data_IF_795293312553
#
_entry.id   IF_795293312553
#
_cell.length_a   1.000
_cell.length_b   1.000
_cell.length_c   1.000
_cell.angle_alpha   90.00
_cell.angle_beta   90.00
_cell.angle_gamma   90.00
#
_symmetry.space_group_name_H-M   'P 1'
#
loop_
_entity.id
_entity.type
_entity.pdbx_description
1 polymer ?
#
# COMPACT_ATOMS: atom_id res chain seq x y z
N UNK A 1 -22.25 1.51 43.34
CA UNK A 1 -22.13 2.53 42.64
C UNK A 1 -20.32 3.09 42.14
N UNK A 2 -20.12 1.92 41.59
CA UNK A 2 -18.82 1.95 40.90
C UNK A 2 -17.77 1.04 39.87
N UNK A 3 -18.97 1.39 38.56
CA UNK A 3 -18.91 -0.19 37.53
C UNK A 3 -18.63 0.48 36.33
N UNK A 4 -19.19 1.55 36.32
CA UNK A 4 -19.50 2.30 34.81
C UNK A 4 -18.03 3.41 34.04
N UNK A 5 -17.53 3.63 35.40
CA UNK A 5 -16.43 4.56 35.38
C UNK A 5 -14.86 3.81 34.30
N UNK A 6 -14.98 2.79 34.36
CA UNK A 6 -13.28 2.04 33.51
C UNK A 6 -13.91 1.59 32.79
N UNK A 7 -14.87 1.75 31.65
CA UNK A 7 -15.32 1.20 30.49
C UNK A 7 -14.96 2.22 29.34
N UNK A 8 -14.96 3.77 29.26
CA UNK A 8 -15.06 4.44 28.98
C UNK A 8 -13.57 5.20 28.45
N UNK A 9 -12.62 4.80 29.12
CA UNK A 9 -11.02 4.67 29.34
C UNK A 9 -10.11 4.29 27.97
N UNK A 10 -11.03 2.89 28.13
CA UNK A 10 -10.10 1.80 27.51
C UNK A 10 -10.62 2.09 25.47
N UNK A 11 -11.60 2.80 25.52
CA UNK A 11 -12.10 3.26 24.24
C UNK A 11 -11.47 4.35 23.82
N UNK A 12 -11.40 5.14 24.34
CA UNK A 12 -10.23 6.54 23.78
C UNK A 12 -8.96 5.82 23.54
N UNK A 13 -8.33 5.09 24.40
CA UNK A 13 -6.94 4.62 23.61
C UNK A 13 -6.95 3.69 22.87
N UNK A 14 -8.09 3.27 22.56
CA UNK A 14 -7.87 2.20 21.38
C UNK A 14 -8.07 2.79 20.03
N UNK A 15 -8.61 4.10 20.16
CA UNK A 15 -9.25 5.00 19.08
C UNK A 15 -7.80 5.74 18.92
N UNK A 16 -7.26 6.61 19.75
CA UNK A 16 -5.77 7.43 19.53
C UNK A 16 -4.79 6.63 18.79
N UNK A 17 -4.36 5.40 19.35
CA UNK A 17 -3.57 4.51 19.04
C UNK A 17 -3.86 4.07 17.06
N UNK A 18 -4.76 4.62 16.37
CA UNK A 18 -4.73 4.50 15.33
C UNK A 18 -4.46 6.23 14.26
N UNK A 19 -4.41 7.22 15.33
CA UNK A 19 -4.41 8.51 14.46
C UNK A 19 -2.99 9.14 14.68
N UNK A 20 -1.38 8.36 15.33
CA UNK A 20 -0.37 8.53 15.36
C UNK A 20 0.42 8.09 14.18
N UNK A 21 0.51 8.76 12.91
CA UNK A 21 1.87 8.34 11.84
C UNK A 21 1.17 8.15 10.98
N UNK A 22 -0.04 8.20 9.83
CA UNK A 22 0.17 8.66 8.49
C UNK A 22 -0.31 10.09 8.14
N UNK A 23 1.51 10.62 7.82
CA UNK A 23 1.94 12.05 7.00
C UNK A 23 2.84 11.24 5.77
N UNK A 24 1.81 11.82 5.11
CA UNK A 24 2.88 11.33 3.25
C UNK A 24 2.59 10.67 2.34
N UNK A 25 1.10 9.84 2.49
CA UNK A 25 0.32 9.23 1.42
C UNK A 25 -0.14 9.89 0.28
N UNK A 26 -0.29 11.13 0.06
CA UNK A 26 -0.25 11.77 -0.74
C UNK A 26 0.71 12.43 -2.16
N UNK A 27 0.75 11.81 -3.05
CA UNK A 27 1.38 12.54 -4.30
C UNK A 27 1.43 13.59 -4.59
N UNK A 28 2.47 14.34 -4.72
CA UNK A 28 2.62 15.41 -5.41
C UNK A 28 1.88 15.73 -6.54
N UNK A 29 1.06 17.21 -7.00
CA UNK A 29 0.32 17.29 -7.68
C UNK A 29 0.72 17.21 -9.26
N UNK A 30 2.35 17.86 -9.17
CA UNK A 30 3.34 17.44 -10.43
C UNK A 30 3.15 16.34 -11.16
N UNK A 31 3.43 15.14 -10.43
CA UNK A 31 3.46 13.75 -10.80
C UNK A 31 2.37 13.49 -11.04
N UNK A 32 0.68 13.54 -10.38
CA UNK A 32 -0.31 13.19 -10.88
C UNK A 32 -0.90 14.26 -12.79
N UNK A 33 -0.60 15.53 -12.57
CA UNK A 33 -0.42 16.04 -14.10
C UNK A 33 0.34 15.31 -14.72
N UNK A 34 2.08 15.15 -14.92
CA UNK A 34 2.29 14.17 -15.39
C UNK A 34 1.83 12.70 -16.06
N UNK A 35 1.53 12.04 -15.54
CA UNK A 35 0.43 11.04 -15.49
C UNK A 35 -0.72 11.17 -16.32
N UNK A 36 -1.38 12.17 -16.02
CA UNK A 36 -2.84 12.55 -16.55
C UNK A 36 -2.73 12.77 -18.24
N UNK A 37 -1.70 13.72 -18.22
CA UNK A 37 -1.24 14.57 -19.59
C UNK A 37 -0.93 13.29 -20.92
N UNK A 38 -0.11 12.30 -20.10
CA UNK A 38 0.25 11.29 -21.01
C UNK A 38 -0.69 10.29 -21.10
N UNK A 39 -1.87 9.75 -19.91
CA UNK A 39 -2.83 9.19 -20.12
C UNK A 39 -3.81 9.69 -20.94
N UNK A 40 -4.50 10.84 -21.17
CA UNK A 40 -5.20 11.77 -22.47
C UNK A 40 -4.56 11.19 -23.36
N UNK A 41 -3.16 11.72 -24.06
CA UNK A 41 -2.98 11.14 -25.10
C UNK A 41 -2.93 9.95 -25.56
N UNK A 42 -2.51 8.72 -24.48
CA UNK A 42 -2.51 7.73 -24.95
C UNK A 42 -3.78 7.24 -25.47
N UNK A 43 -5.08 7.86 -24.66
CA UNK A 43 -6.27 6.79 -25.00
C UNK A 43 -6.94 7.67 -26.11
N UNK A 44 -6.28 8.78 -26.68
CA UNK A 44 -6.81 9.52 -27.81
C UNK A 44 -5.63 10.08 -28.79
N UNK A 45 -4.70 9.07 -28.83
CA UNK A 45 -3.71 9.11 -29.92
C UNK A 45 -4.31 7.94 -30.76
N UNK A 46 -5.23 7.53 -31.33
CA UNK A 46 -5.68 6.48 -32.23
C UNK A 46 -5.02 4.85 -32.26
N UNK A 47 -3.80 5.00 -31.37
CA UNK A 47 -3.46 3.79 -31.36
C UNK A 47 -3.07 3.46 -29.75
N UNK A 48 -4.11 3.36 -28.53
CA UNK A 48 -4.09 3.21 -27.30
C UNK A 48 -3.16 1.83 -27.10
N UNK A 49 -2.04 2.08 -25.82
CA UNK A 49 -1.52 0.64 -25.65
C UNK A 49 -2.48 -0.19 -24.69
N UNK A 50 -2.23 -1.08 -24.44
CA UNK A 50 -2.81 -2.14 -23.71
C UNK A 50 -2.92 -1.94 -22.45
N UNK A 51 -4.24 -2.38 -21.22
CA UNK A 51 -4.47 -1.90 -19.81
C UNK A 51 -3.29 -2.15 -19.30
N UNK A 52 -2.16 -3.04 -19.41
CA UNK A 52 -1.55 -3.11 -18.55
C UNK A 52 0.09 -2.76 -18.97
N UNK A 53 0.39 -2.16 -20.07
CA UNK A 53 1.19 -1.01 -20.23
C UNK A 53 1.19 0.30 -20.48
N UNK A 54 -0.48 0.68 -20.14
CA UNK A 54 -0.85 2.25 -19.63
C UNK A 54 -1.03 2.23 -18.48
N UNK A 55 -0.85 0.98 -17.38
CA UNK A 55 -1.27 1.24 -16.36
C UNK A 55 0.63 1.27 -15.63
N UNK A 56 0.88 0.47 -16.06
CA UNK A 56 2.88 0.57 -16.28
C UNK A 56 3.37 2.16 -16.73
N UNK A 57 3.35 2.55 -17.43
CA UNK A 57 3.62 3.68 -18.18
C UNK A 57 3.06 4.83 -16.62
N UNK A 58 2.10 4.77 -16.53
CA UNK A 58 1.56 5.81 -15.89
C UNK A 58 2.06 6.12 -14.33
N UNK A 59 2.55 4.43 -14.22
CA UNK A 59 3.46 4.26 -12.91
C UNK A 59 4.62 4.83 -12.50
N UNK A 60 5.36 4.31 -14.10
CA UNK A 60 6.73 5.15 -14.03
C UNK A 60 6.50 6.63 -14.04
N UNK A 61 5.43 7.38 -14.34
CA UNK A 61 5.72 8.89 -14.89
C UNK A 61 5.60 9.28 -13.06
N UNK A 62 4.20 8.66 -12.35
CA UNK A 62 3.90 9.59 -11.14
C UNK A 62 5.25 8.97 -10.14
N UNK A 63 5.88 7.60 -10.52
CA UNK A 63 7.37 7.22 -9.23
C UNK A 63 8.21 8.56 -10.01
N UNK A 64 8.45 9.13 -11.32
CA UNK A 64 9.16 9.86 -11.81
C UNK A 64 10.42 8.36 -11.95
N UNK A 65 10.53 7.16 -12.76
CA UNK A 65 11.04 6.17 -12.51
C UNK A 65 10.81 5.78 -13.84
N UNK A 66 11.46 6.10 -14.89
CA UNK A 66 11.16 5.16 -16.26
C UNK A 66 11.96 3.77 -16.09
N UNK A 67 13.12 3.52 -15.31
CA UNK A 67 13.48 2.18 -15.22
C UNK A 67 12.91 1.59 -14.31
N UNK A 68 11.86 1.82 -13.35
CA UNK A 68 11.18 1.14 -12.66
C UNK A 68 10.43 -0.14 -13.33
N UNK A 69 10.95 -1.42 -12.76
CA UNK A 69 10.64 -2.90 -13.18
C UNK A 69 9.48 -3.01 -12.52
N UNK A 70 8.76 -3.36 -13.92
CA UNK A 70 6.95 -3.80 -13.43
C UNK A 70 6.96 -4.68 -14.41
N UNK A 71 5.59 -5.68 -14.07
CA UNK A 71 5.40 -7.32 -15.07
C UNK A 71 4.63 -6.88 -16.03
N UNK A 72 4.15 -8.08 -16.42
CA UNK A 72 3.18 -8.45 -17.44
C UNK A 72 1.47 -8.25 -17.25
N UNK A 73 1.68 -8.48 -15.88
CA UNK A 73 0.48 -8.47 -15.24
C UNK A 73 -0.31 -7.84 -14.19
N UNK A 74 -0.75 -7.06 -13.82
CA UNK A 74 -1.49 -6.18 -12.60
C UNK A 74 -0.44 -6.64 -11.33
N UNK A 75 -1.23 -7.69 -10.73
CA UNK A 75 -0.58 -8.69 -9.28
C UNK A 75 0.57 -8.67 -9.71
N UNK A 76 1.76 -8.70 -10.36
CA UNK A 76 3.07 -9.26 -10.49
C UNK A 76 3.82 -7.38 -10.55
N UNK A 77 3.07 -6.57 -11.12
CA UNK A 77 3.66 -5.17 -11.33
C UNK A 77 3.54 -4.29 -10.06
N UNK A 78 2.14 -4.64 -9.00
CA UNK A 78 1.85 -4.64 -7.57
C UNK A 78 2.78 -5.29 -6.59
N UNK A 79 2.88 -6.15 -6.80
CA UNK A 79 3.71 -7.17 -6.25
C UNK A 79 5.40 -6.70 -6.17
N UNK A 80 5.64 -6.28 -7.51
CA UNK A 80 6.71 -6.04 -7.50
C UNK A 80 7.25 -3.82 -6.38
N UNK A 81 5.92 -3.14 -7.17
CA UNK A 81 6.11 -2.33 -6.34
C UNK A 81 6.12 -2.13 -4.35
N UNK A 82 5.08 -3.01 -4.20
CA UNK A 82 4.94 -3.87 -2.79
C UNK A 82 6.32 -4.34 -2.43
N UNK A 83 7.30 -4.88 -2.67
CA UNK A 83 8.39 -5.49 -2.99
C UNK A 83 9.28 -4.40 -2.63
N UNK A 84 9.69 -3.25 -3.33
CA UNK A 84 10.09 -1.74 -3.63
C UNK A 84 9.39 -0.75 -2.32
N UNK A 85 8.49 -1.44 -1.58
CA UNK A 85 8.02 -0.17 -0.65
C UNK A 85 7.21 1.03 -1.17
N UNK A 86 6.48 1.12 -2.60
CA UNK A 86 6.13 1.49 -3.43
C UNK A 86 4.41 1.31 -3.29
N UNK A 87 4.04 0.72 -2.43
CA UNK A 87 2.80 0.06 -2.89
C UNK A 87 2.05 -0.80 -1.20
N UNK A 88 1.23 -0.52 -1.03
CA UNK A 88 0.62 -0.90 0.57
C UNK A 88 0.33 -2.29 0.09
N UNK A 89 -0.19 -3.13 1.12
CA UNK A 89 -0.81 -4.72 1.27
C UNK A 89 -1.81 -4.26 0.57
N UNK A 90 -2.20 -5.39 -0.47
CA UNK A 90 -3.29 -5.13 -1.30
C UNK A 90 -4.67 -5.69 0.00
N UNK A 91 -5.63 -4.83 -1.02
CA UNK A 91 -7.25 -4.64 -0.65
C UNK A 91 -8.12 -5.99 -1.33
N UNK A 92 -8.70 -6.66 -0.45
CA UNK A 92 -9.81 -7.26 -1.45
C UNK A 92 -11.17 -7.07 -1.81
N UNK A 93 -11.50 -6.74 -2.60
CA UNK A 93 -13.26 -6.63 -2.69
C UNK A 93 -13.98 -7.62 -3.26
N UNK A 94 -14.90 -8.37 -2.60
CA UNK A 94 -15.62 -9.42 -3.30
C UNK A 94 -16.95 -9.10 -4.03
N UNK A 95 -17.85 -10.24 -4.23
CA UNK A 95 -19.11 -9.63 -4.72
C UNK A 95 -20.08 -10.79 -4.26
N UNK A 96 -21.40 -10.00 -4.83
CA UNK A 96 -22.42 -10.57 -4.27
C UNK A 96 -22.94 -11.05 -5.80
N UNK A 97 -23.66 -12.38 -6.14
CA UNK A 97 -24.17 -12.54 -7.20
C UNK A 97 -25.80 -12.33 -7.40
N UNK A 98 -26.30 -12.75 -8.09
CA UNK A 98 -27.72 -12.39 -8.81
C UNK A 98 -28.63 -12.53 -7.39
N UNK A 99 -28.40 -13.81 -7.44
CA UNK A 99 -29.50 -14.03 -5.55
C UNK A 99 -28.94 -13.12 -4.51
N UNK A 100 -27.86 -12.31 -4.39
CA UNK A 100 -27.37 -11.56 -3.67
C UNK A 100 -26.50 -12.57 -2.71
N UNK A 101 -25.83 -13.74 -2.96
CA UNK A 101 -25.15 -14.60 -1.86
C UNK A 101 -23.95 -14.53 -2.55
N UNK A 102 -23.03 -14.16 -1.30
CA UNK A 102 -21.78 -13.78 -2.02
C UNK A 102 -20.95 -15.41 -2.94
N UNK A 103 -20.42 -14.32 -3.93
CA UNK A 103 -19.42 -15.49 -5.11
C UNK A 103 -18.79 -15.92 -4.33
N UNK A 104 -18.46 -17.31 -5.19
CA UNK A 104 -17.51 -18.39 -4.77
C UNK A 104 -16.94 -18.67 -5.62
N UNK A 105 -15.53 -18.67 -5.64
CA UNK A 105 -14.27 -19.40 -7.00
C UNK A 105 -15.18 -18.18 -8.18
N UNK A 106 -15.26 -18.85 -9.02
CA UNK A 106 -16.14 -18.42 -10.30
C UNK A 106 -17.43 -17.94 -10.68
N UNK A 107 -18.63 -17.94 -9.92
CA UNK A 107 -19.63 -17.42 -9.20
C UNK A 107 -20.14 -15.73 -10.24
N UNK A 108 -20.46 -15.63 -11.10
CA UNK A 108 -20.51 -14.64 -11.59
C UNK A 108 -20.82 -13.14 -11.07
N UNK A 109 -19.97 -12.30 -11.12
CA UNK A 109 -20.35 -10.82 -10.00
C UNK A 109 -21.76 -9.93 -10.32
N UNK A 110 -22.69 -9.73 -9.27
CA UNK A 110 -23.27 -8.42 -9.51
C UNK A 110 -23.30 -7.31 -8.67
N UNK A 111 -22.93 -7.27 -7.71
CA UNK A 111 -22.92 -6.38 -6.50
C UNK A 111 -22.06 -6.36 -6.42
N UNK A 112 -21.13 -5.34 -5.77
CA UNK A 112 -19.69 -4.92 -4.44
C UNK A 112 -20.17 -5.46 -3.00
N UNK A 113 -19.83 -6.14 -2.58
CA UNK A 113 -19.77 -6.66 -0.78
C UNK A 113 -19.65 -5.46 -0.51
N UNK A 114 -18.42 -4.98 -0.51
CA UNK A 114 -17.68 -3.74 0.19
C UNK A 114 -17.74 -2.66 -0.73
N UNK A 115 -17.83 -1.55 -0.69
CA UNK A 115 -18.09 -0.38 -1.50
C UNK A 115 -16.27 -0.06 -1.24
N UNK A 116 -15.61 0.21 -2.79
CA UNK A 116 -14.37 0.82 -3.00
C UNK A 116 -14.25 2.24 -3.02
N UNK A 117 -15.20 3.06 -3.10
CA UNK A 117 -15.10 4.44 -2.73
C UNK A 117 -14.83 4.56 -1.20
N UNK A 118 -15.83 3.68 -0.47
CA UNK A 118 -15.16 3.68 0.80
C UNK A 118 -13.96 3.30 0.99
N UNK A 119 -13.74 2.40 0.93
CA UNK A 119 -11.78 2.15 0.68
C UNK A 119 -11.09 3.11 0.68
N UNK A 120 -11.19 3.93 -0.50
CA UNK A 120 -10.55 4.96 -0.92
C UNK A 120 -10.23 6.02 0.05
N UNK A 121 -11.57 6.39 0.81
CA UNK A 121 -11.56 7.03 1.71
C UNK A 121 -11.01 6.64 2.90
N UNK A 122 -11.35 5.98 3.24
CA UNK A 122 -11.11 4.80 4.52
C UNK A 122 -9.20 4.65 4.85
N UNK A 123 -8.98 4.28 3.35
CA UNK A 123 -6.90 4.91 3.46
C UNK A 123 -6.80 5.75 3.26
N UNK A 124 -7.38 7.06 2.75
CA UNK A 124 -6.97 8.51 2.77
C UNK A 124 -6.81 9.34 4.29
N UNK A 125 -7.55 8.41 4.90
CA UNK A 125 -8.00 8.78 6.64
C UNK A 125 -8.52 10.41 6.86
N UNK A 126 -7.61 11.11 7.04
CA UNK A 126 -8.05 13.27 7.09
C UNK A 126 -7.09 13.39 6.56
N UNK A 127 -6.16 12.65 5.04
CA UNK A 127 -5.16 13.18 4.96
C UNK A 127 -5.96 14.47 3.64
N UNK A 128 -5.04 15.59 3.02
CA UNK A 128 -5.49 16.32 2.05
C UNK A 128 -4.31 15.38 0.68
N UNK A 129 -4.96 15.89 -0.46
CA UNK A 129 -3.88 15.81 -1.54
C UNK A 129 -4.59 14.63 -2.59
N UNK A 130 -3.79 14.02 -3.35
CA UNK A 130 -4.02 13.31 -4.17
C UNK A 130 -3.63 11.88 -3.68
N UNK A 131 -4.21 10.45 -3.70
CA UNK A 131 -3.99 9.40 -3.77
C UNK A 131 -4.14 8.40 -4.23
N UNK A 132 -3.41 7.61 -4.80
CA UNK A 132 -3.27 6.79 -6.47
C UNK A 132 -3.54 5.41 -5.81
N UNK A 133 -4.09 4.52 -6.50
CA UNK A 133 -4.58 3.29 -6.20
C UNK A 133 -4.46 2.19 -7.60
N UNK A 134 -3.43 1.12 -7.79
CA UNK A 134 -3.88 0.46 -8.69
C UNK A 134 -5.01 -0.40 -8.49
N UNK A 135 -5.67 -1.13 -9.42
CA UNK A 135 -6.97 -2.02 -9.40
C UNK A 135 -6.59 -2.77 -10.17
N UNK A 136 -7.06 -4.27 -10.35
CA UNK A 136 -7.47 -5.11 -10.80
C UNK A 136 -8.48 -5.21 -10.59
N UNK A 137 -9.24 -5.80 -12.01
CA UNK A 137 -10.80 -5.99 -11.98
C UNK A 137 -10.90 -7.61 -12.50
N UNK A 138 -11.84 -8.03 -12.08
CA UNK A 138 -11.76 -9.73 -11.80
C UNK A 138 -10.39 -10.96 -11.70
N UNK A 139 -9.73 -10.77 -11.29
CA UNK A 139 -9.03 -11.75 -10.72
C UNK A 139 -7.51 -11.54 -11.61
N UNK A 140 -7.29 -10.26 -12.36
CA UNK A 140 -6.04 -9.95 -13.30
C UNK A 140 -6.69 -9.48 -15.01
N UNK A 141 -7.87 -9.69 -14.91
CA UNK A 141 -8.52 -9.77 -16.61
C UNK A 141 -7.99 -8.10 -16.92
N UNK A 142 -8.55 -7.07 -16.29
CA UNK A 142 -8.48 -5.90 -16.34
C UNK A 142 -7.59 -4.58 -15.28
N UNK A 143 -6.48 -3.58 -16.14
CA UNK A 143 -5.99 -2.78 -14.91
C UNK A 143 -6.29 -1.66 -15.17
N UNK A 144 -6.02 -0.70 -14.08
CA UNK A 144 -6.82 0.84 -14.10
C UNK A 144 -5.57 0.90 -13.10
N UNK A 145 -5.54 2.53 -13.11
CA UNK A 145 -5.24 3.53 -12.03
C UNK A 145 -6.53 3.98 -11.82
N UNK A 146 -6.55 4.32 -10.05
CA UNK A 146 -7.80 5.25 -9.25
C UNK A 146 -6.94 6.30 -8.88
N UNK A 147 -7.24 7.49 -8.92
CA UNK A 147 -6.82 8.78 -8.47
C UNK A 147 -8.12 9.19 -7.46
N UNK A 148 -7.84 9.49 -6.23
CA UNK A 148 -8.96 10.30 -5.34
C UNK A 148 -7.84 11.34 -4.90
N UNK A 149 -8.98 12.34 -5.62
CA UNK A 149 -8.36 13.75 -5.38
C UNK A 149 -9.16 14.32 -4.60
N UNK A 150 -8.60 14.63 -3.00
CA UNK A 150 -8.80 14.83 -1.84
C UNK A 150 -8.53 16.14 -0.81
N UNK A 151 -8.10 16.98 -2.23
CA UNK A 151 -7.80 19.05 -1.88
C UNK A 151 -8.87 19.24 -1.43
N UNK A 152 -9.82 19.07 -1.41
CA UNK A 152 -11.31 19.46 -1.05
C UNK A 152 -11.87 17.89 -0.12
N UNK A 153 -11.79 18.12 1.17
CA UNK A 153 -12.38 16.59 2.08
C UNK A 153 -13.63 17.07 1.71
N UNK A 154 -14.73 17.61 1.82
CA UNK A 154 -15.66 18.05 1.55
C UNK A 154 -15.95 17.53 0.06
N UNK A 155 -15.52 17.36 -0.64
CA UNK A 155 -15.94 17.12 -1.92
C UNK A 155 -15.15 16.25 -3.02
N UNK A 156 -14.51 14.73 -2.57
CA UNK A 156 -13.73 14.36 -3.00
C UNK A 156 -14.06 13.75 -4.23
N UNK A 157 -13.09 13.25 -5.04
CA UNK A 157 -13.59 12.55 -6.43
C UNK A 157 -12.54 11.66 -6.49
N UNK A 158 -12.84 10.86 -7.88
CA UNK A 158 -12.41 9.67 -8.17
C UNK A 158 -12.27 9.57 -9.51
N UNK A 159 -10.93 9.65 -10.15
CA UNK A 159 -10.48 9.97 -12.05
C UNK A 159 -9.70 8.60 -11.99
N UNK A 160 -10.66 7.31 -12.79
CA UNK A 160 -10.52 6.43 -13.39
C UNK A 160 -9.28 6.66 -14.54
N UNK A 161 -8.22 6.06 -14.86
CA UNK A 161 -7.26 6.28 -15.69
C UNK A 161 -7.06 4.77 -16.48
N UNK A 162 -7.30 4.59 -17.54
CA UNK A 162 -7.47 3.48 -18.71
C UNK A 162 -7.06 4.07 -19.92
N UNK A 163 -7.00 2.52 -20.62
CA UNK A 163 -6.72 2.88 -22.22
C UNK A 163 -7.52 3.31 -23.38
N UNK A 164 -9.07 3.44 -22.47
CA UNK A 164 -10.32 3.73 -23.24
C UNK A 164 -10.70 5.21 -23.95
N UNK A 165 -10.74 5.53 -25.09
CA UNK A 165 -11.03 6.54 -26.06
C UNK A 165 -12.37 6.98 -25.15
N UNK A 166 -13.02 5.97 -25.28
CA UNK A 166 -14.71 6.27 -24.62
C UNK A 166 -14.56 6.80 -23.54
N UNK A 167 -13.54 6.87 -22.32
CA UNK A 167 -13.25 7.18 -21.13
C UNK A 167 -11.98 8.61 -21.04
N UNK A 168 -11.73 8.87 -22.00
CA UNK A 168 -10.45 9.90 -22.60
C UNK A 168 -9.29 9.78 -21.72
N UNK A 169 -8.99 8.52 -21.37
CA UNK A 169 -8.28 8.16 -20.25
C UNK A 169 -7.79 8.78 -18.70
N UNK A 170 -8.69 9.66 -18.47
CA UNK A 170 -9.20 10.49 -16.89
C UNK A 170 -10.43 10.63 -16.83
N UNK A 171 -11.68 9.75 -17.06
CA UNK A 171 -12.90 9.43 -16.39
C UNK A 171 -12.73 9.91 -14.87
N UNK A 172 -13.69 11.20 -14.53
CA UNK A 172 -14.51 11.72 -13.32
C UNK A 172 -15.59 10.28 -13.09
N UNK A 173 -15.18 9.79 -11.65
CA UNK A 173 -16.48 9.30 -10.49
C UNK A 173 -16.95 10.56 -9.55
N UNK A 174 -17.77 11.33 -9.18
CA UNK A 174 -17.56 12.55 -8.38
C UNK A 174 -18.30 11.66 -7.67
N UNK A 175 -19.49 10.82 -7.35
CA UNK A 175 -19.94 10.17 -6.17
C UNK A 175 -19.14 8.23 -5.92
N UNK A 176 -19.59 7.88 -4.74
CA UNK A 176 -19.40 6.64 -4.57
C UNK A 176 -20.62 5.37 -5.83
N UNK A 177 -21.56 5.98 -6.33
CA UNK A 177 -22.83 5.35 -6.86
C UNK A 177 -22.30 5.37 -8.29
N UNK A 178 -22.02 6.17 -9.07
CA UNK A 178 -21.06 6.43 -9.94
C UNK A 178 -19.80 5.36 -10.06
N UNK A 179 -18.99 5.44 -9.30
CA UNK A 179 -17.98 4.39 -9.28
C UNK A 179 -17.82 3.25 -8.91
N UNK A 180 -18.41 2.94 -7.95
CA UNK A 180 -19.12 1.40 -7.50
C UNK A 180 -19.89 0.62 -8.79
N UNK A 181 -21.10 1.61 -9.25
CA UNK A 181 -21.74 0.96 -10.54
C UNK A 181 -21.27 0.65 -11.34
N UNK A 182 -19.81 1.64 -11.66
CA UNK A 182 -18.99 1.56 -13.15
C UNK A 182 -18.29 -0.16 -12.65
N UNK A 183 -17.37 0.19 -11.71
CA UNK A 183 -17.31 -1.34 -11.39
C UNK A 183 -17.90 -2.44 -11.62
N UNK A 184 -19.28 -2.60 -11.02
CA UNK A 184 -19.88 -3.77 -11.27
C UNK A 184 -20.56 -4.11 -12.29
N UNK A 185 -20.90 -2.94 -12.88
CA UNK A 185 -21.25 -3.28 -14.26
C UNK A 185 -20.44 -3.58 -15.42
N UNK A 186 -18.72 -3.02 -15.42
CA UNK A 186 -17.71 -4.06 -16.24
C UNK A 186 -17.58 -5.26 -15.79
N UNK A 187 -17.64 -5.32 -14.11
CA UNK A 187 -17.15 -6.58 -13.69
C UNK A 187 -18.34 -8.13 -13.94
N UNK A 188 -19.40 -7.47 -13.98
CA UNK A 188 -20.53 -8.65 -14.35
C UNK A 188 -20.45 -8.45 -16.35
N UNK A 189 -20.50 -7.28 -16.98
CA UNK A 189 -20.78 -7.50 -18.18
C UNK A 189 -19.29 -8.71 -18.45
N UNK A 190 -18.03 -8.23 -18.34
CA UNK A 190 -16.65 -8.92 -18.85
C UNK A 190 -17.18 -10.69 -18.34
N UNK A 191 -17.73 -11.04 -17.21
CA UNK A 191 -17.76 -11.98 -16.61
C UNK A 191 -18.32 -12.73 -17.76
N UNK A 192 -19.61 -11.85 -17.77
CA UNK A 192 -20.78 -12.46 -19.07
C UNK A 192 -19.92 -13.13 -20.39
N UNK A 193 -19.40 -11.76 -20.73
CA UNK A 193 -19.13 -12.05 -22.21
C UNK A 193 -17.27 -13.34 -21.92
N UNK A 194 -16.99 -12.97 -21.84
CA UNK A 194 -16.04 -14.48 -21.31
C UNK A 194 -16.57 -15.61 -21.18
N UNK A 195 -17.43 -15.99 -20.55
CA UNK A 195 -17.96 -17.24 -20.53
C UNK A 195 -18.86 -17.74 -21.76
N UNK A 196 -19.61 -16.35 -22.27
CA UNK A 196 -20.40 -16.64 -23.51
C UNK A 196 -19.48 -16.90 -25.00
N UNK A 197 -18.47 -16.32 -24.66
CA UNK A 197 -17.23 -16.36 -25.86
C UNK A 197 -17.00 -17.50 -25.78
N UNK A 198 -15.54 -17.55 -24.55
CA UNK A 198 -14.53 -18.06 -24.40
C UNK A 198 -14.58 -19.36 -23.57
N UNK A 199 -15.82 -19.58 -22.84
CA UNK A 199 -16.00 -20.75 -21.87
C UNK A 199 -15.35 -20.88 -20.22
N UNK A 200 -14.67 -19.26 -20.17
CA UNK A 200 -13.78 -18.95 -19.26
C UNK A 200 -14.53 -18.41 -18.45
N UNK A 201 -14.32 -18.88 -17.04
CA UNK A 201 -14.89 -18.09 -15.70
C UNK A 201 -13.92 -17.16 -15.11
N UNK A 202 -14.25 -16.02 -14.29
CA UNK A 202 -12.99 -15.77 -13.61
C UNK A 202 -13.59 -15.61 -11.94
N UNK A 203 -12.37 -15.53 -11.30
CA UNK A 203 -12.47 -15.10 -9.85
C UNK A 203 -13.44 -13.44 -9.95
N UNK A 204 -14.82 -13.62 -9.28
CA UNK A 204 -15.09 -12.86 -9.19
C UNK A 204 -14.93 -11.36 -7.72
N UNK A 205 -13.43 -11.03 -8.00
CA UNK A 205 -12.55 -10.33 -7.23
C UNK A 205 -12.32 -9.02 -7.88
N UNK A 206 -12.29 -7.59 -7.24
CA UNK A 206 -11.29 -6.81 -7.54
C UNK A 206 -10.68 -6.42 -6.28
N UNK A 207 -9.11 -6.30 -6.60
CA UNK A 207 -8.07 -6.01 -6.17
C UNK A 207 -7.50 -4.33 -6.07
N UNK A 208 -7.47 -3.98 -4.73
CA UNK A 208 -6.98 -2.47 -4.84
C UNK A 208 -5.52 -2.55 -4.17
N UNK A 209 -4.61 -1.67 -4.63
CA UNK A 209 -3.52 -2.00 -4.16
C UNK A 209 -2.66 -0.31 -3.90
N UNK A 210 -3.21 -0.02 -2.95
CA UNK A 210 -2.42 1.62 -2.85
C UNK A 210 -1.16 1.70 -2.93
N UNK A 211 -0.72 2.77 -3.55
CA UNK A 211 0.31 3.41 -3.88
C UNK A 211 0.82 4.84 -2.72
N UNK A 212 2.16 3.96 -2.84
CA UNK A 212 2.83 5.14 -1.97
C UNK A 212 3.84 6.03 -2.66
N UNK A 213 4.02 7.61 -2.13
CA UNK A 213 5.03 8.06 -2.84
C UNK A 213 5.83 8.41 -2.42
N UNK A 214 5.86 8.20 -1.01
CA UNK A 214 7.50 7.80 -0.42
C UNK A 214 7.75 6.40 0.07
N UNK A 215 8.27 6.04 0.62
CA UNK A 215 8.34 4.64 0.14
C UNK A 215 7.99 4.62 1.94
N UNK A 216 7.27 3.56 2.05
CA UNK A 216 6.33 3.12 2.91
C UNK A 216 7.64 3.16 4.49
N UNK A 217 7.86 4.30 5.41
CA UNK A 217 7.98 3.98 6.45
C UNK A 217 8.39 3.15 7.73
N UNK A 218 7.23 2.76 7.46
CA UNK A 218 7.07 0.86 8.25
C UNK A 218 8.54 0.07 7.79
N UNK A 219 9.22 0.39 6.58
CA UNK A 219 10.34 -0.45 5.95
C UNK A 219 11.45 -0.16 6.58
N UNK A 220 11.96 -0.21 8.03
CA UNK A 220 12.67 0.07 8.86
C UNK A 220 14.10 -0.87 8.36
N UNK A 221 14.18 -2.16 7.84
CA UNK A 221 14.98 -2.77 7.77
C UNK A 221 15.39 -3.00 5.59
N UNK A 222 16.83 -3.38 5.99
CA UNK A 222 17.11 -3.07 4.56
C UNK A 222 18.16 -4.73 4.27
N UNK A 223 17.80 -5.99 3.60
CA UNK A 223 18.76 -6.61 3.40
C UNK A 223 19.38 -6.73 2.36
N UNK A 224 20.46 -6.95 2.36
CA UNK A 224 21.42 -7.42 0.74
C UNK A 224 21.14 -8.56 -0.12
N UNK A 225 20.04 -8.54 -0.66
CA UNK A 225 19.60 -10.09 -1.27
C UNK A 225 19.82 -10.64 -2.71
N UNK A 226 20.39 -9.62 -3.47
CA UNK A 226 20.61 -9.79 -4.95
C UNK A 226 22.04 -9.96 -5.36
N UNK A 227 22.99 -9.07 -4.55
CA UNK A 227 24.12 -9.49 -4.90
C UNK A 227 25.04 -10.19 -3.81
N UNK A 228 25.98 -10.75 -4.55
CA UNK A 228 27.26 -11.39 -3.14
C UNK A 228 27.74 -10.50 -2.50
N UNK A 229 27.97 -9.80 -2.59
CA UNK A 229 29.20 -8.57 -2.60
C UNK A 229 28.36 -6.76 -2.79
N UNK A 230 27.88 -6.18 -2.07
CA UNK A 230 27.37 -4.58 -2.89
C UNK A 230 28.74 -3.41 -2.27
N UNK A 231 28.46 -2.89 -2.95
CA UNK A 231 29.24 -1.76 -2.98
C UNK A 231 28.50 -0.74 -2.41
N UNK A 232 27.84 0.21 -1.28
CA UNK A 232 27.89 1.34 -1.14
C UNK A 232 28.43 2.17 -0.93
N UNK A 233 27.94 3.70 -1.06
CA UNK A 233 28.41 5.22 -0.95
C UNK A 233 28.35 5.92 0.02
N UNK A 234 28.96 7.08 -0.24
CA UNK A 234 28.73 8.65 0.74
C UNK A 234 27.26 9.42 0.50
N UNK A 235 26.65 9.09 -0.73
CA UNK A 235 25.68 9.51 -1.47
C UNK A 235 24.98 9.06 -2.41
N UNK A 236 23.31 9.64 -2.47
CA UNK A 236 22.64 8.92 -3.14
C UNK A 236 23.15 9.08 -4.94
N UNK A 237 23.68 8.49 -5.28
CA UNK A 237 24.47 8.66 -6.51
C UNK A 237 25.37 7.51 -7.16
N UNK A 238 25.63 7.40 -8.16
CA UNK A 238 26.91 6.76 -8.93
C UNK A 238 28.24 7.62 -8.77
N UNK A 239 28.00 8.68 -9.01
CA UNK A 239 28.66 9.99 -8.71
C UNK A 239 29.41 10.17 -7.28
N UNK A 240 28.65 9.73 -6.39
CA UNK A 240 29.17 9.79 -5.07
C UNK A 240 30.26 8.33 -4.82
N UNK A 241 31.85 8.82 -3.77
CA UNK A 241 32.54 7.66 -3.48
C UNK A 241 31.83 6.51 -2.70
N UNK A 242 32.40 5.35 -3.46
CA UNK A 242 31.98 4.28 -2.75
C UNK A 242 33.24 4.26 -1.77
N UNK A 243 31.90 3.57 -0.16
CA UNK A 243 32.98 3.53 1.10
C UNK A 243 34.10 2.67 0.64
N UNK A 244 35.05 2.89 1.57
CA UNK A 244 36.30 2.24 1.94
C UNK A 244 36.40 2.04 3.25
N UNK A 245 37.28 1.11 3.87
CA UNK A 245 37.43 0.82 5.17
C UNK A 245 38.82 1.80 5.76
N UNK A 246 38.80 1.21 7.30
CA UNK A 246 40.03 2.36 7.58
C UNK A 246 41.58 2.66 7.16
N UNK A 247 41.88 1.11 6.43
CA UNK A 247 42.63 1.45 5.14
C UNK A 247 42.96 1.97 4.19
N UNK A 248 41.85 2.33 3.41
CA UNK A 248 41.13 2.79 2.34
C UNK A 248 40.56 1.79 0.96
N UNK A 249 40.79 0.42 1.63
CA UNK A 249 40.24 -0.44 0.46
C UNK A 249 38.83 -0.55 0.28
N UNK A 250 38.35 -0.53 -0.44
CA UNK A 250 37.19 -1.11 -0.92
C UNK A 250 35.87 -1.50 -0.20
N UNK A 251 35.17 -0.98 0.37
CA UNK A 251 34.22 -1.97 1.61
C UNK A 251 33.26 -2.36 0.99
N UNK A 252 33.10 -3.62 1.19
CA UNK A 252 31.92 -4.66 0.61
C UNK A 252 30.90 -5.04 2.03
N UNK A 253 29.99 -5.27 1.60
CA UNK A 253 28.62 -5.79 2.40
C UNK A 253 27.88 -7.64 1.90
N UNK A 254 27.88 -7.95 2.40
CA UNK A 254 27.72 -9.50 2.00
C UNK A 254 26.15 -9.59 2.30
N UNK A 255 25.70 -10.67 0.64
CA UNK A 255 24.21 -10.93 1.02
C UNK A 255 23.66 -11.70 2.09
N UNK A 256 22.63 -11.11 2.80
CA UNK A 256 22.11 -11.40 3.97
C UNK A 256 22.23 -10.33 4.58
N UNK A 257 23.16 -9.81 5.01
CA UNK A 257 23.56 -8.81 5.83
C UNK A 257 22.39 -7.32 6.13
N UNK A 258 21.88 -7.49 7.34
CA UNK A 258 20.76 -6.21 7.26
C UNK A 258 21.42 -4.83 7.99
N UNK A 259 20.29 -4.23 7.24
CA UNK A 259 20.97 -2.62 8.21
C UNK A 259 19.42 -1.78 8.30
N UNK A 260 19.50 -0.64 9.20
CA UNK A 260 18.51 -0.37 9.37
C UNK A 260 18.28 0.70 8.20
N UNK A 261 17.07 1.32 8.26
CA UNK A 261 17.29 1.93 7.02
C UNK A 261 16.38 3.83 7.58
N UNK A 262 17.23 4.29 7.04
CA UNK A 262 17.70 5.40 7.42
C UNK A 262 16.75 7.35 6.67
N UNK A 263 16.87 6.82 5.21
CA UNK A 263 16.19 7.87 4.48
C UNK A 263 16.31 6.87 3.30
N UNK A 264 15.20 7.49 2.33
CA UNK A 264 15.27 7.18 0.91
C UNK A 264 15.44 8.59 -0.07
N UNK A 265 16.16 8.34 -1.19
CA UNK A 265 16.30 9.60 -2.15
C UNK A 265 16.69 8.85 -3.22
N UNK A 266 15.30 8.42 -4.44
CA UNK A 266 15.04 8.06 -5.56
C UNK A 266 15.51 6.64 -5.56
N UNK A 267 16.19 6.29 -6.33
CA UNK A 267 16.09 4.70 -6.40
C UNK A 267 17.44 4.10 -4.62
N UNK A 268 18.17 5.15 -4.33
CA UNK A 268 19.29 4.84 -3.14
C UNK A 268 18.42 4.83 -1.66
N UNK A 269 19.15 4.06 -0.84
CA UNK A 269 18.71 3.83 0.84
C UNK A 269 19.62 3.99 1.52
N UNK A 270 19.04 5.18 2.29
CA UNK A 270 20.33 5.72 3.06
C UNK A 270 19.95 4.48 4.80
N UNK A 271 21.30 4.50 5.11
CA UNK A 271 21.26 2.56 6.01
C UNK A 271 22.29 3.46 7.10
N UNK A 272 21.71 2.35 8.09
CA UNK A 272 22.99 3.04 9.04
C UNK A 272 23.65 1.57 9.09
N UNK A 273 25.35 1.57 9.06
CA UNK A 273 26.08 0.00 9.19
C UNK A 273 26.20 0.30 10.97
N UNK A 274 27.15 -0.99 11.28
CA UNK A 274 27.10 -1.57 12.65
C UNK A 274 27.95 -0.86 13.77
N UNK A 275 28.73 0.04 12.52
CA UNK A 275 29.72 0.95 13.44
C UNK A 275 29.31 2.53 13.62
N UNK A 276 28.07 2.30 13.39
CA UNK A 276 27.60 3.43 13.75
C UNK A 276 27.29 4.52 12.40
N UNK A 277 28.20 4.25 11.82
CA UNK A 277 28.02 4.86 10.30
C UNK A 277 27.03 5.29 9.13
N UNK A 278 27.00 6.05 8.32
CA UNK A 278 25.60 5.88 7.22
C UNK A 278 26.34 5.83 5.92
N UNK A 279 25.43 4.70 5.05
CA UNK A 279 25.66 4.04 3.54
C UNK A 279 24.61 4.34 2.83
N UNK A 280 24.74 4.75 1.49
CA UNK A 280 24.16 4.45 0.23
C UNK A 280 24.49 3.52 -0.22
N UNK A 281 22.93 2.45 -0.53
CA UNK A 281 22.75 0.99 -0.87
C UNK A 281 21.87 1.68 -1.97
N UNK A 282 21.84 0.75 -3.25
CA UNK A 282 21.14 1.52 -4.53
C UNK A 282 20.06 0.21 -4.17
N UNK A 283 18.72 0.37 -3.98
CA UNK A 283 17.61 -0.22 -3.87
C UNK A 283 17.50 -2.03 -4.20
N UNK A 284 17.91 -1.48 -5.88
CA UNK A 284 17.80 -2.88 -6.67
C UNK A 284 18.80 -3.96 -6.17
N UNK A 285 19.76 -3.68 -5.29
CA UNK A 285 20.21 -4.67 -4.39
C UNK A 285 19.71 -4.82 -3.08
N UNK A 286 18.88 -4.58 -2.98
CA UNK A 286 18.05 -4.70 -1.09
C UNK A 286 16.99 -5.33 -1.54
N UNK A 287 16.36 -6.39 -0.24
CA UNK A 287 15.01 -6.43 -0.06
C UNK A 287 14.88 -5.51 1.23
N UNK A 288 13.51 -4.70 0.97
CA UNK A 288 12.98 -3.98 2.43
C UNK A 288 11.95 -4.59 3.00
N UNK A 289 12.16 -4.97 3.98
CA UNK A 289 11.24 -5.35 5.30
C UNK A 289 11.06 -4.61 6.14
N UNK A 290 9.67 -4.71 7.09
CA UNK A 290 9.59 -4.49 8.30
C UNK A 290 9.99 -4.94 9.03
N UNK A 291 10.96 -4.79 10.37
CA UNK A 291 10.69 -5.47 11.29
C UNK A 291 10.41 -4.33 12.51
N UNK A 292 9.22 -5.48 13.67
CA UNK A 292 8.63 -5.03 14.73
C UNK A 292 9.70 -4.46 15.36
N UNK A 293 9.15 -3.00 16.00
CA UNK A 293 10.02 -2.68 16.70
C UNK A 293 9.73 -3.78 18.22
N UNK A 294 10.77 -3.49 18.54
CA UNK A 294 10.97 -4.95 19.63
C UNK A 294 10.09 -4.01 21.34
N UNK A 295 8.97 -3.81 21.56
CA UNK A 295 7.92 -3.94 22.20
C UNK A 295 9.01 -3.95 23.31
N UNK A 296 9.29 -2.66 24.23
CA UNK A 296 10.05 -3.15 25.25
C UNK A 296 8.90 -3.70 26.24
N UNK A 297 9.74 -4.70 26.76
CA UNK A 297 9.07 -5.36 27.28
C UNK A 297 8.50 -4.76 28.57
N UNK A 298 7.04 -4.48 29.14
CA UNK A 298 6.60 -3.95 29.93
C UNK A 298 7.15 -4.32 31.41
N UNK A 299 7.57 -3.78 31.96
CA UNK A 299 8.00 -4.50 33.32
C UNK A 299 7.15 -4.87 33.87
N UNK A 300 6.92 -6.55 34.17
CA UNK A 300 6.25 -7.06 35.10
C UNK A 300 6.25 -6.34 36.48
N UNK A 301 5.12 -5.95 36.79
CA UNK A 301 4.29 -5.39 37.97
C UNK A 301 4.78 -6.20 39.16
N UNK A 302 5.76 -6.55 39.88
CA UNK A 302 6.23 -7.16 41.18
C UNK A 302 5.16 -6.61 42.44
N UNK A 303 4.90 -7.66 42.74
CA UNK A 303 4.13 -7.88 43.76
C UNK A 303 2.54 -7.36 44.51
N UNK A 304 1.81 -8.09 44.55
CA UNK A 304 0.17 -7.86 45.37
C UNK A 304 0.94 -9.15 46.32
N UNK A 305 1.40 -8.92 47.59
CA UNK A 305 1.88 -9.09 48.56
C UNK A 305 0.32 -9.50 50.06
N UNK A 306 -0.11 -10.40 50.93
CA UNK A 306 -1.07 -10.16 51.90
C UNK A 306 -2.17 -10.31 51.82
N UNK A 307 -2.63 -11.77 51.72
CA UNK A 307 -3.71 -11.93 51.76
C UNK A 307 -3.43 -12.30 53.67
N UNK A 308 -3.86 -11.33 54.36
CA UNK A 308 -3.70 -11.65 55.98
C UNK A 308 -5.15 -12.61 56.61
N UNK A 309 -4.81 -13.07 57.57
CA UNK A 309 -5.83 -14.23 58.01
C UNK A 309 -6.63 -13.37 58.93
N UNK A 310 -8.02 -13.29 59.07
CA UNK A 310 -9.15 -13.10 59.91
C UNK A 310 -9.30 -14.03 61.10
N UNK A 311 -8.63 -14.04 62.01
CA UNK A 311 -9.25 -14.72 63.11
C UNK A 311 -10.59 -14.98 63.39
N UNK A 312 -11.22 -15.75 63.41
CA UNK A 312 -12.37 -15.98 64.02
C UNK A 312 -12.95 -15.95 65.96
N UNK A 313 -13.19 -14.90 66.28
CA UNK A 313 -13.63 -14.34 67.55
C UNK A 313 -14.70 -15.48 67.90
N UNK A 314 -14.31 -15.43 69.06
CA UNK A 314 -15.58 -16.62 70.00
C UNK A 314 -16.67 -16.08 70.40
N UNK A 315 -17.70 -16.42 70.43
CA UNK A 315 -18.51 -16.06 70.70
C UNK A 315 -19.41 -17.06 72.70
N UNK A 316 -19.33 -16.01 73.55
CA UNK A 316 -19.97 -16.19 74.92
C UNK A 316 -20.70 -15.18 75.92
N UNK A 317 -22.26 -15.51 75.84
CA UNK A 317 -22.70 -14.95 76.73
C UNK A 317 -23.32 -13.40 76.31
N UNK A 318 -24.87 -13.22 76.67
CA UNK A 318 -25.49 -13.85 77.59
C UNK A 318 -27.10 -14.16 76.87
#
# INVERSE_FOLDING_TARGET
>A
MTCRALALTAACLLLCARASAQEGHAFPGEAVERMKAWAIQNATGGSPEDCIHTLNQNVRLLFNDPAQRLALTVDKSMAALQAAGRAAPTQTHEFFDEDGRPTVGVTGPRRLRESVWDALLAWAGTETGYFVFGMSLLDGNHSVLLVLDRRDPEAPEVRWIDQWSSKGGWKLYPDKESLDGEIERLSSSWWKSKLSGDGIRFRSRTRLYPLLPKINPTLNRAEVSRAPLLRMRKGPGTDFPQLRDAEGRRRYFKKGEVFEVLAREGKWVKLRLPDGGEAWGHSAFLRLFHEPEAVAAVPEAAGHGAVGALGVLSDRGE
#
